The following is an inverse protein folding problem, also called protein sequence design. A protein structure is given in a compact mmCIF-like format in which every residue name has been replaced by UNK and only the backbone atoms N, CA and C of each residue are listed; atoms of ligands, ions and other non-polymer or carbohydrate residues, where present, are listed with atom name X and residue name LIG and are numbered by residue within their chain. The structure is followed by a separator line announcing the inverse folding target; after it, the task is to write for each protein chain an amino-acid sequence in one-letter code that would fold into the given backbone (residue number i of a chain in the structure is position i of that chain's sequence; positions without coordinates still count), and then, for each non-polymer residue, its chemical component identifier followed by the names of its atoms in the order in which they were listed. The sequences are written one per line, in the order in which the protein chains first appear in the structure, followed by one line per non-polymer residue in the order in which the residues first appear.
data_IF_860116904714
#
_entry.id   IF_860116904714
#
_cell.length_a   1.000
_cell.length_b   1.000
_cell.length_c   1.000
_cell.angle_alpha   90.00
_cell.angle_beta   90.00
_cell.angle_gamma   90.00
#
_symmetry.space_group_name_H-M   'P 1'
#
loop_
_entity.id
_entity.type
_entity.pdbx_description
1 polymer ?
#
# COMPACT_ATOMS: atom_id res chain seq x y z
N UNK A 1 30.80 20.97 42.55
CA UNK A 1 30.21 20.68 41.03
C UNK A 1 28.92 21.40 41.17
N UNK A 2 28.20 21.88 42.31
CA UNK A 2 27.57 22.79 41.97
C UNK A 2 27.34 24.41 41.36
N UNK A 3 28.43 24.63 41.97
CA UNK A 3 29.23 26.36 41.95
C UNK A 3 29.75 26.30 40.69
N UNK A 4 29.96 25.40 39.91
CA UNK A 4 30.40 25.63 38.51
C UNK A 4 29.21 25.39 37.25
N UNK A 5 28.96 24.61 37.93
CA UNK A 5 26.98 24.68 36.41
C UNK A 5 26.19 26.06 36.42
N UNK A 6 26.23 27.04 37.84
CA UNK A 6 25.92 27.85 38.51
C UNK A 6 26.87 28.71 36.90
N UNK A 7 28.10 29.07 37.54
CA UNK A 7 28.33 29.98 36.68
C UNK A 7 28.86 29.91 35.36
N UNK A 8 29.05 28.46 34.82
CA UNK A 8 28.74 28.45 33.16
C UNK A 8 27.25 28.86 32.66
N UNK A 9 26.01 28.68 33.40
CA UNK A 9 25.10 29.40 32.94
C UNK A 9 24.63 30.72 32.76
N UNK A 10 25.58 31.53 33.98
CA UNK A 10 25.34 33.11 33.96
C UNK A 10 26.16 33.77 32.89
N UNK A 11 27.07 32.22 32.36
CA UNK A 11 28.31 33.41 31.41
C UNK A 11 27.59 33.00 30.25
N UNK A 12 26.64 31.96 29.50
CA UNK A 12 26.16 31.50 28.41
C UNK A 12 24.37 31.67 28.61
N UNK A 13 24.24 32.68 29.36
CA UNK A 13 22.90 32.59 29.68
C UNK A 13 21.84 33.23 28.01
N UNK A 14 22.60 34.24 27.80
CA UNK A 14 22.05 34.75 26.43
C UNK A 14 21.44 33.82 25.04
N UNK A 15 22.74 32.40 25.50
CA UNK A 15 23.02 31.45 24.09
C UNK A 15 22.14 30.41 24.99
N UNK A 16 21.39 30.32 26.28
CA UNK A 16 20.75 29.58 26.44
C UNK A 16 19.24 30.08 25.82
N UNK A 17 18.88 31.41 26.30
CA UNK A 17 17.39 31.91 25.86
C UNK A 17 17.54 31.86 24.41
N UNK A 18 18.48 31.90 23.45
CA UNK A 18 18.27 31.71 22.15
C UNK A 18 18.20 30.46 21.74
N UNK A 19 18.48 29.35 22.17
CA UNK A 19 18.53 28.03 22.33
C UNK A 19 16.61 27.61 22.62
N UNK A 20 16.81 27.73 23.69
CA UNK A 20 15.09 27.64 24.37
C UNK A 20 14.15 28.32 23.45
N UNK A 21 14.44 29.61 23.28
CA UNK A 21 13.74 30.28 21.80
C UNK A 21 13.61 29.36 20.75
N UNK A 22 14.50 29.22 20.23
CA UNK A 22 14.56 28.00 18.73
C UNK A 22 13.65 26.87 19.42
N UNK A 23 13.70 26.01 20.31
CA UNK A 23 13.18 25.12 20.76
C UNK A 23 11.59 25.13 20.60
N UNK A 24 10.98 26.14 21.42
CA UNK A 24 9.86 26.36 21.47
C UNK A 24 9.37 26.58 19.83
N UNK A 25 10.19 27.46 18.80
CA UNK A 25 9.35 28.23 17.94
C UNK A 25 9.15 26.52 16.78
N UNK A 26 10.33 26.07 17.11
CA UNK A 26 10.50 24.55 16.43
C UNK A 26 9.35 23.66 16.28
N UNK A 27 9.53 23.22 18.02
CA UNK A 27 7.71 22.96 18.97
C UNK A 27 6.46 23.40 18.07
N UNK A 28 6.68 24.76 17.90
CA UNK A 28 5.30 25.30 17.70
C UNK A 28 5.26 25.14 16.06
N UNK A 29 5.94 25.25 15.21
CA UNK A 29 5.80 24.98 13.87
C UNK A 29 5.80 23.46 13.45
N UNK A 30 5.81 22.64 14.48
CA UNK A 30 5.91 21.19 14.20
C UNK A 30 4.40 20.75 14.33
N UNK A 31 3.35 21.42 15.42
CA UNK A 31 2.71 21.16 15.90
C UNK A 31 1.34 21.60 15.10
N UNK A 32 1.63 23.18 14.36
CA UNK A 32 1.42 23.93 13.97
C UNK A 32 1.03 23.14 12.19
N UNK A 33 1.97 22.22 12.09
CA UNK A 33 2.52 21.37 10.72
C UNK A 33 1.15 20.09 10.60
N UNK A 34 1.40 19.53 12.30
CA UNK A 34 0.47 18.30 12.21
C UNK A 34 -0.77 18.32 12.56
N UNK A 35 -1.47 20.10 13.16
CA UNK A 35 -2.48 20.22 13.22
C UNK A 35 -3.34 20.55 11.58
N UNK A 36 -2.47 21.05 10.86
CA UNK A 36 -2.53 21.14 9.49
C UNK A 36 -2.78 19.89 8.75
N UNK A 37 -2.05 19.22 8.76
CA UNK A 37 -2.33 18.39 7.94
C UNK A 37 -3.33 17.10 8.33
N UNK A 38 -3.68 16.94 9.70
CA UNK A 38 -4.78 16.58 10.17
C UNK A 38 -6.19 16.99 9.91
N UNK A 39 -6.32 18.11 9.71
CA UNK A 39 -7.34 19.16 8.96
C UNK A 39 -7.48 18.69 7.64
N UNK A 40 -6.34 18.58 6.75
CA UNK A 40 -6.33 18.23 5.14
C UNK A 40 -6.78 16.80 5.86
N UNK A 41 -6.47 15.55 5.83
CA UNK A 41 -6.59 14.40 6.28
C UNK A 41 -8.35 14.39 6.57
N UNK A 42 -9.04 15.27 7.32
CA UNK A 42 -9.96 15.04 7.46
C UNK A 42 -11.04 15.45 6.25
N UNK A 43 -10.48 16.13 5.52
CA UNK A 43 -10.73 16.38 4.30
C UNK A 43 -10.97 15.23 3.23
N UNK A 44 -9.76 15.03 2.89
CA UNK A 44 -9.07 13.74 1.96
C UNK A 44 -9.89 12.90 2.16
N UNK A 45 -10.60 12.41 3.54
CA UNK A 45 -11.11 11.07 4.04
C UNK A 45 -12.26 10.75 3.11
N UNK A 46 -12.85 12.00 2.77
CA UNK A 46 -14.48 12.19 2.60
C UNK A 46 -14.13 12.14 1.13
N UNK A 47 -13.64 12.51 0.49
CA UNK A 47 -13.13 12.28 -1.06
C UNK A 47 -12.86 11.06 -1.25
N UNK A 48 -11.76 10.69 -0.76
CA UNK A 48 -11.26 8.98 -0.76
C UNK A 48 -12.71 7.99 -0.57
N UNK A 49 -13.35 8.42 0.61
CA UNK A 49 -14.38 7.44 0.61
C UNK A 49 -15.29 7.46 -0.66
N UNK A 50 -15.30 8.48 -1.02
CA UNK A 50 -16.77 8.66 -2.17
C UNK A 50 -15.63 7.81 -3.75
N UNK A 51 -14.59 8.33 -3.68
CA UNK A 51 -13.37 7.37 -4.73
C UNK A 51 -13.59 5.77 -4.71
N UNK A 52 -13.51 4.83 -3.30
CA UNK A 52 -13.38 3.75 -2.89
C UNK A 52 -15.17 3.61 -3.09
N UNK A 53 -16.46 4.33 -3.33
CA UNK A 53 -17.65 3.95 -3.32
C UNK A 53 -17.31 3.96 -5.12
N UNK A 54 -16.99 4.63 -5.88
CA UNK A 54 -16.90 4.33 -7.64
C UNK A 54 -16.52 2.80 -7.88
N UNK A 55 -15.18 2.60 -7.04
CA UNK A 55 -15.06 1.11 -7.38
C UNK A 55 -16.50 -0.03 -7.13
N UNK A 56 -17.14 0.59 -6.17
CA UNK A 56 -17.80 -0.53 -5.80
C UNK A 56 -19.30 -0.56 -6.58
N UNK A 57 -19.47 0.75 -7.16
CA UNK A 57 -20.32 1.02 -8.43
C UNK A 57 -20.78 0.27 -9.37
N UNK A 58 -22.15 -0.24 -9.48
CA UNK A 58 -22.54 -1.68 -10.29
C UNK A 58 -22.15 -1.22 -11.82
N UNK A 59 -22.01 -2.32 -12.26
CA UNK A 59 -22.04 -2.16 -14.08
C UNK A 59 -23.62 -2.24 -14.82
N UNK A 60 -23.97 -1.63 -15.24
CA UNK A 60 -25.16 -1.29 -16.00
C UNK A 60 -25.05 -2.31 -16.94
N UNK A 61 -26.22 -3.17 -17.15
CA UNK A 61 -26.48 -4.24 -18.15
C UNK A 61 -26.19 -2.85 -19.80
N UNK A 62 -25.39 -3.89 -20.75
CA UNK A 62 -24.93 -3.47 -22.34
C UNK A 62 -26.34 -3.10 -22.71
N UNK A 63 -26.45 -1.79 -23.33
CA UNK A 63 -27.43 -1.22 -24.55
C UNK A 63 -27.99 -0.44 -23.53
N UNK A 64 -28.19 -0.61 -21.95
CA UNK A 64 -28.88 0.20 -21.40
C UNK A 64 -28.63 1.55 -20.85
N UNK A 65 -28.92 2.73 -21.31
CA UNK A 65 -28.98 4.20 -21.33
C UNK A 65 -28.49 4.18 -18.89
N UNK A 66 -27.75 5.30 -18.77
CA UNK A 66 -27.37 5.55 -17.47
C UNK A 66 -29.08 6.27 -17.12
N UNK A 67 -28.85 6.19 -15.72
CA UNK A 67 -29.94 6.36 -14.91
C UNK A 67 -29.55 7.52 -14.23
N UNK A 68 -29.88 8.77 -13.83
CA UNK A 68 -29.52 9.60 -13.00
C UNK A 68 -29.49 9.34 -11.17
N UNK A 69 -31.00 8.49 -11.39
CA UNK A 69 -30.89 8.07 -9.67
C UNK A 69 -30.41 6.75 -9.20
N UNK A 70 -29.74 6.11 -10.52
CA UNK A 70 -29.09 4.91 -9.93
C UNK A 70 -27.46 4.91 -10.50
N UNK A 71 -26.67 5.32 -10.23
CA UNK A 71 -25.36 5.96 -10.56
C UNK A 71 -24.53 4.16 -11.09
N UNK A 72 -24.32 4.21 -12.42
CA UNK A 72 -23.54 2.95 -12.61
C UNK A 72 -22.83 3.49 -13.82
N UNK A 73 -21.86 2.03 -13.99
CA UNK A 73 -20.61 2.18 -15.25
C UNK A 73 -20.58 1.12 -16.50
N UNK A 74 -20.68 2.67 -17.64
CA UNK A 74 -21.06 1.11 -18.85
C UNK A 74 -19.87 -0.30 -19.24
N UNK A 75 -18.89 -0.46 -17.72
CA UNK A 75 -17.84 -1.10 -17.68
C UNK A 75 -17.02 -1.02 -16.96
N UNK A 76 -16.02 -1.99 -16.39
CA UNK A 76 -15.04 -2.32 -15.61
C UNK A 76 -14.17 -1.24 -15.70
N UNK A 77 -13.75 -0.76 -16.85
CA UNK A 77 -12.75 -0.03 -17.43
C UNK A 77 -13.16 1.24 -17.36
N UNK A 78 -14.39 2.25 -17.68
CA UNK A 78 -15.08 3.15 -17.19
C UNK A 78 -14.76 3.12 -15.86
N UNK A 79 -15.49 2.44 -14.85
CA UNK A 79 -15.05 2.74 -13.47
C UNK A 79 -13.91 2.53 -12.84
N UNK A 80 -13.29 1.61 -13.53
CA UNK A 80 -11.43 2.13 -12.86
C UNK A 80 -11.49 3.52 -13.67
N UNK A 81 -11.30 3.86 -14.51
CA UNK A 81 -10.59 5.07 -15.41
C UNK A 81 -11.20 6.36 -14.58
N UNK A 82 -13.07 6.42 -13.77
CA UNK A 82 -13.07 7.33 -13.01
C UNK A 82 -12.59 7.14 -11.39
N UNK A 83 -11.94 6.00 -10.70
CA UNK A 83 -11.79 5.84 -9.94
C UNK A 83 -10.31 6.07 -9.85
N UNK A 84 -9.64 6.13 -10.72
CA UNK A 84 -7.95 6.51 -10.85
C UNK A 84 -7.61 8.11 -10.96
N UNK A 85 -9.29 8.52 -11.43
CA UNK A 85 -9.06 10.15 -11.61
C UNK A 85 -9.36 10.74 -10.25
N UNK A 86 -9.89 10.16 -9.75
CA UNK A 86 -10.56 10.72 -8.17
C UNK A 86 -9.02 9.97 -7.10
N UNK A 87 -8.57 8.89 -7.37
CA UNK A 87 -7.31 8.82 -6.53
C UNK A 87 -6.34 9.66 -6.94
N UNK A 88 -6.09 9.84 -8.28
CA UNK A 88 -5.33 11.23 -8.69
C UNK A 88 -5.21 12.46 -7.80
N UNK A 89 -6.58 12.72 -8.12
CA UNK A 89 -7.03 14.12 -7.72
C UNK A 89 -6.72 14.37 -6.06
N UNK A 90 -7.28 13.27 -5.09
CA UNK A 90 -6.88 13.28 -3.87
C UNK A 90 -5.39 13.31 -3.52
N UNK A 91 -4.22 12.48 -3.78
CA UNK A 91 -3.22 12.44 -4.35
C UNK A 91 -2.28 13.69 -4.37
N UNK A 92 -2.81 14.46 -5.03
CA UNK A 92 -2.41 15.72 -5.51
C UNK A 92 -2.79 17.21 -5.03
N UNK A 93 -4.13 16.99 -4.27
CA UNK A 93 -4.84 18.09 -3.69
C UNK A 93 -4.46 17.90 -1.88
N UNK A 94 -3.90 17.09 -1.62
CA UNK A 94 -3.92 16.76 0.18
C UNK A 94 -2.50 15.33 0.28
N UNK A 95 -1.48 15.96 -0.34
CA UNK A 95 -0.08 15.85 -0.04
C UNK A 95 0.05 15.54 1.60
N UNK A 96 1.03 14.48 1.88
CA UNK A 96 1.01 14.16 3.41
C UNK A 96 0.24 13.37 4.04
N UNK A 97 -1.10 13.38 3.44
CA UNK A 97 -1.98 12.75 4.45
C UNK A 97 -2.25 11.41 4.30
N UNK A 98 -2.65 10.86 5.53
CA UNK A 98 -3.05 9.50 5.31
C UNK A 98 -4.24 9.16 4.03
N UNK A 99 -4.67 9.43 3.60
CA UNK A 99 -5.74 9.19 2.62
C UNK A 99 -5.29 9.42 1.38
N UNK A 100 -4.36 10.49 1.32
CA UNK A 100 -3.06 10.90 -0.23
C UNK A 100 -2.47 9.03 -0.34
N UNK A 101 -1.67 8.78 0.60
CA UNK A 101 -0.84 7.43 0.76
C UNK A 101 -1.71 6.55 0.13
N UNK A 102 -3.42 5.95 1.06
CA UNK A 102 -3.98 5.11 0.34
C UNK A 102 -4.50 5.03 -1.03
N UNK A 103 -4.77 6.75 -1.04
CA UNK A 103 -5.29 7.10 -2.61
C UNK A 103 -4.15 6.70 -3.92
N UNK A 104 -2.86 6.88 -3.65
CA UNK A 104 -1.62 6.39 -4.35
C UNK A 104 -1.41 4.83 -4.64
N UNK A 105 -1.93 3.91 -3.28
CA UNK A 105 -1.71 2.65 -3.44
C UNK A 105 -2.86 1.95 -4.47
N UNK A 106 -4.09 2.90 -4.44
CA UNK A 106 -5.59 2.58 -4.96
C UNK A 106 -5.15 2.86 -6.26
N UNK A 107 -4.52 4.56 -6.84
CA UNK A 107 -4.24 4.25 -8.34
C UNK A 107 -3.00 3.83 -8.80
N UNK A 108 -2.60 2.58 -8.17
CA UNK A 108 -1.49 1.94 -8.43
C UNK A 108 -2.08 1.07 -8.85
N UNK A 109 -3.15 -0.10 -7.94
CA UNK A 109 -4.19 -0.69 -8.38
C UNK A 109 -4.78 -0.46 -9.81
N UNK A 110 -5.54 0.23 -9.49
CA UNK A 110 -6.53 0.84 -10.53
C UNK A 110 -5.53 0.85 -12.48
N UNK A 111 -4.45 1.61 -12.25
CA UNK A 111 -3.44 1.76 -13.35
C UNK A 111 -2.87 0.08 -13.23
N UNK A 112 -2.67 -0.64 -12.49
CA UNK A 112 -2.39 -2.25 -13.03
C UNK A 112 -4.05 -2.90 -14.06
N UNK A 113 -4.94 -2.85 -13.11
CA UNK A 113 -6.22 -3.15 -14.21
C UNK A 113 -6.60 -2.65 -15.01
N UNK A 114 -6.18 -1.43 -15.36
CA UNK A 114 -6.31 -0.94 -16.44
C UNK A 114 -4.68 -1.14 -18.09
N UNK A 115 -4.00 -1.72 -17.48
CA UNK A 115 -2.89 -2.52 -18.21
C UNK A 115 -1.69 -1.29 -18.16
N UNK A 116 -1.79 -0.06 -17.18
CA UNK A 116 -1.03 0.77 -16.81
C UNK A 116 0.09 -0.07 -15.97
N UNK A 117 1.05 -0.38 -16.70
CA UNK A 117 1.89 -1.73 -15.54
C UNK A 117 2.75 -0.36 -15.17
N UNK A 118 2.91 0.59 -15.92
CA UNK A 118 4.45 1.64 -15.62
C UNK A 118 3.94 2.63 -14.27
N UNK A 119 2.45 2.93 -15.06
CA UNK A 119 1.72 4.12 -13.86
C UNK A 119 1.74 3.52 -12.66
N UNK A 120 1.52 2.27 -12.40
CA UNK A 120 1.41 1.12 -11.22
C UNK A 120 2.28 0.56 -10.65
N UNK A 121 3.52 0.91 -10.91
CA UNK A 121 5.03 0.36 -10.85
C UNK A 121 5.41 1.85 -9.77
N UNK A 122 5.31 2.77 -10.50
CA UNK A 122 5.48 4.87 -9.86
C UNK A 122 4.48 4.18 -8.70
N UNK A 123 3.37 4.46 -8.89
CA UNK A 123 2.60 4.83 -7.38
C UNK A 123 2.74 2.87 -6.68
N UNK A 124 2.70 2.32 -6.41
CA UNK A 124 3.27 1.15 -5.51
C UNK A 124 4.32 1.21 -5.06
N UNK A 125 5.66 1.48 -5.83
CA UNK A 125 6.79 1.81 -5.52
C UNK A 125 6.98 3.11 -3.93
N UNK A 126 6.46 3.76 -4.67
CA UNK A 126 6.49 5.02 -3.62
C UNK A 126 5.72 4.69 -2.43
N UNK A 127 4.97 4.04 -2.41
CA UNK A 127 3.76 3.38 -1.09
C UNK A 127 4.42 2.35 -0.03
N UNK A 128 5.07 1.29 -0.81
CA UNK A 128 5.90 0.36 -0.81
C UNK A 128 7.07 1.17 0.41
N UNK A 129 7.24 1.51 0.32
CA UNK A 129 8.64 2.54 1.13
C UNK A 129 7.62 3.65 2.31
N UNK A 130 6.49 3.31 2.57
CA UNK A 130 5.48 4.00 3.46
C UNK A 130 5.69 3.14 4.91
N UNK A 131 5.46 4.73 5.95
CA UNK A 131 6.15 4.15 7.48
C UNK A 131 4.94 3.42 8.01
N UNK A 132 3.82 3.65 7.56
CA UNK A 132 2.72 2.46 7.88
C UNK A 132 3.11 1.28 7.31
N UNK A 133 3.29 -0.15 7.96
CA UNK A 133 3.68 -1.24 7.61
C UNK A 133 2.22 -1.59 7.11
N UNK A 134 1.26 -1.91 7.32
CA UNK A 134 0.44 -2.54 6.94
C UNK A 134 0.04 -1.94 5.20
N UNK A 135 0.11 -0.77 5.25
CA UNK A 135 0.01 -0.17 3.92
C UNK A 135 1.62 -0.68 2.67
N UNK A 136 2.81 -0.55 3.48
CA UNK A 136 3.51 -1.17 2.57
C UNK A 136 3.32 -2.34 2.31
N UNK A 137 2.80 -3.56 3.16
CA UNK A 137 3.20 -4.73 2.81
C UNK A 137 2.12 -5.11 1.65
N UNK A 138 0.58 -4.34 1.49
CA UNK A 138 -0.54 -4.19 0.74
C UNK A 138 0.18 -3.61 -0.90
N UNK A 139 1.05 -2.63 -0.84
CA UNK A 139 1.73 -1.96 -1.79
C UNK A 139 2.48 -3.26 -2.60
N UNK A 140 3.64 -3.51 -1.66
CA UNK A 140 4.19 -4.72 -2.00
C UNK A 140 3.65 -6.18 -2.54
N UNK A 141 2.14 -6.37 -2.37
CA UNK A 141 1.92 -7.71 -2.67
C UNK A 141 1.07 -7.12 -3.86
N UNK A 142 0.34 -6.06 -4.62
CA UNK A 142 0.25 -5.48 -5.80
C UNK A 142 1.20 -5.44 -6.99
N UNK A 143 2.74 -4.83 -6.23
CA UNK A 143 3.59 -4.69 -6.94
C UNK A 143 4.15 -5.95 -7.40
N UNK A 144 4.30 -7.20 -6.81
CA UNK A 144 4.82 -8.09 -6.67
C UNK A 144 3.83 -8.51 -7.80
N UNK A 145 2.41 -8.78 -7.75
CA UNK A 145 1.48 -8.89 -9.26
C UNK A 145 1.70 -8.61 -10.16
N UNK A 146 2.04 -6.84 -10.25
CA UNK A 146 2.33 -6.39 -11.67
C UNK A 146 3.41 -6.99 -11.62
N UNK A 147 4.59 -7.45 -11.26
CA UNK A 147 5.77 -7.93 -11.92
C UNK A 147 5.64 -9.21 -12.37
N UNK A 148 5.10 -10.07 -11.82
CA UNK A 148 4.51 -10.83 -12.45
C UNK A 148 3.70 -10.98 -13.97
N UNK A 149 2.82 -9.77 -13.77
CA UNK A 149 2.24 -9.73 -15.01
C UNK A 149 3.20 -9.35 -15.76
N UNK A 150 4.13 -8.53 -15.70
CA UNK A 150 4.70 -8.13 -16.65
C UNK A 150 6.20 -9.22 -16.92
N UNK A 151 6.41 -10.67 -16.42
CA UNK A 151 7.05 -11.44 -16.60
C UNK A 151 8.34 -11.24 -15.91
N UNK A 152 8.23 -9.99 -14.87
CA UNK A 152 9.62 -9.72 -14.19
C UNK A 152 9.55 -11.09 -12.90
N UNK A 153 9.70 -12.22 -13.32
CA UNK A 153 9.38 -12.98 -11.83
C UNK A 153 10.49 -13.04 -10.66
N UNK A 154 11.91 -12.43 -10.95
CA UNK A 154 12.51 -11.90 -10.17
C UNK A 154 12.14 -11.14 -8.83
N UNK A 155 11.75 -9.99 -9.82
CA UNK A 155 10.93 -9.07 -9.35
C UNK A 155 10.31 -9.21 -8.08
N UNK A 156 9.51 -10.02 -8.38
CA UNK A 156 8.05 -9.85 -8.04
C UNK A 156 8.47 -11.66 -6.94
N UNK A 157 9.59 -12.20 -6.88
CA UNK A 157 10.17 -13.27 -5.73
C UNK A 157 10.68 -12.66 -4.84
N UNK A 158 11.58 -12.17 -5.03
CA UNK A 158 11.99 -10.70 -4.36
C UNK A 158 11.10 -10.09 -2.84
N UNK A 159 9.93 -9.40 -3.92
CA UNK A 159 8.75 -9.10 -2.26
C UNK A 159 8.09 -9.91 -1.90
N UNK A 160 7.37 -10.81 -2.22
CA UNK A 160 7.27 -12.18 -1.75
C UNK A 160 8.06 -12.66 -0.55
N UNK A 161 9.59 -12.79 -0.75
CA UNK A 161 10.10 -13.24 -0.03
C UNK A 161 10.02 -12.09 1.28
N UNK A 162 10.46 -10.98 0.95
CA UNK A 162 10.27 -9.59 1.93
C UNK A 162 8.82 -9.58 2.84
N UNK A 163 8.00 -10.08 1.94
CA UNK A 163 6.35 -9.98 3.09
C UNK A 163 6.10 -10.87 4.05
N UNK A 164 6.89 -12.34 3.32
CA UNK A 164 7.49 -14.00 4.07
C UNK A 164 7.90 -13.59 5.07
N UNK A 165 9.32 -12.65 5.20
CA UNK A 165 9.84 -12.66 6.35
C UNK A 165 9.36 -11.57 7.19
N UNK A 166 8.28 -10.51 7.07
CA UNK A 166 7.79 -9.61 8.06
C UNK A 166 6.42 -9.49 7.69
N UNK A 167 5.62 -10.10 7.73
CA UNK A 167 4.50 -10.51 8.27
C UNK A 167 3.39 -9.50 8.40
N UNK A 168 2.62 -9.19 8.00
CA UNK A 168 1.64 -8.20 8.90
C UNK A 168 -0.18 -8.65 9.19
N UNK A 169 -0.58 -7.64 9.40
CA UNK A 169 -2.20 -8.05 9.81
C UNK A 169 -3.14 -7.84 8.29
N UNK A 170 -2.57 -7.28 7.99
CA UNK A 170 -3.13 -7.05 6.27
C UNK A 170 -2.77 -7.96 4.99
N UNK A 171 -1.53 -8.46 5.38
CA UNK A 171 -0.96 -9.53 4.34
C UNK A 171 0.22 -10.54 5.31
N UNK A 172 -0.57 -11.93 5.62
CA UNK A 172 -0.11 -12.65 6.49
C UNK A 172 1.01 -13.38 6.06
N UNK A 173 1.84 -14.26 6.76
CA UNK A 173 3.01 -15.21 6.28
C UNK A 173 2.24 -16.42 5.09
N UNK A 174 1.44 -17.10 5.62
CA UNK A 174 0.19 -17.78 4.13
C UNK A 174 0.05 -17.86 2.98
N UNK A 175 -0.15 -16.06 2.63
CA UNK A 175 -1.05 -15.08 1.66
C UNK A 175 0.28 -15.01 1.01
N UNK A 176 1.66 -14.54 0.93
CA UNK A 176 2.78 -14.45 0.12
C UNK A 176 3.28 -15.44 0.30
N UNK A 177 3.27 -16.58 1.03
CA UNK A 177 3.91 -18.03 0.30
C UNK A 177 2.59 -18.82 -0.40
N UNK A 178 1.40 -18.36 -0.70
CA UNK A 178 1.04 -19.16 -2.18
C UNK A 178 1.01 -18.31 -3.35
N UNK A 179 1.08 -16.77 -2.84
CA UNK A 179 1.38 -16.02 -4.01
C UNK A 179 2.77 -15.99 -5.03
N UNK A 180 3.53 -16.41 -3.46
CA UNK A 180 5.07 -16.65 -4.36
C UNK A 180 4.95 -18.24 -5.19
N UNK A 181 4.61 -19.34 -4.38
CA UNK A 181 4.18 -20.49 -5.34
C UNK A 181 3.66 -20.45 -6.42
N UNK A 182 2.66 -19.45 -6.42
CA UNK A 182 1.56 -19.49 -7.69
C UNK A 182 2.80 -18.49 -8.50
N UNK A 183 3.48 -17.51 -8.85
CA UNK A 183 4.39 -16.76 -9.64
C UNK A 183 5.64 -18.06 -9.81
N UNK A 184 6.15 -19.16 -8.94
CA UNK A 184 6.83 -19.97 -9.69
C UNK A 184 6.31 -20.69 -10.75
N UNK A 185 5.05 -20.79 -10.36
CA UNK A 185 4.66 -22.02 -11.61
C UNK A 185 4.24 -21.42 -12.57
N UNK A 186 3.48 -20.29 -12.59
CA UNK A 186 3.38 -19.06 -13.85
C UNK A 186 4.49 -18.96 -14.80
N UNK A 187 5.57 -18.96 -14.39
CA UNK A 187 7.01 -18.93 -14.68
C UNK A 187 7.64 -20.45 -15.22
N UNK A 188 6.61 -21.22 -15.03
CA UNK A 188 7.28 -22.37 -15.24
C UNK A 188 8.27 -23.32 -14.26
N UNK A 189 8.65 -22.80 -13.47
CA UNK A 189 9.55 -22.93 -12.23
C UNK A 189 9.06 -24.05 -11.24
N UNK A 190 8.72 -24.97 -11.72
CA UNK A 190 7.63 -25.94 -11.66
C UNK A 190 8.15 -27.24 -10.32
N UNK A 191 9.75 -26.74 -9.77
CA UNK A 191 10.38 -27.45 -9.24
C UNK A 191 10.05 -26.42 -7.64
N UNK A 192 10.27 -25.59 -8.03
CA UNK A 192 10.54 -24.03 -6.95
C UNK A 192 8.70 -23.83 -6.69
N UNK A 193 8.18 -24.25 -7.30
CA UNK A 193 6.48 -23.94 -7.10
C UNK A 193 6.26 -25.66 -6.03
N UNK A 194 6.66 -26.38 -6.79
CA UNK A 194 6.42 -27.88 -5.39
C UNK A 194 6.71 -27.70 -4.45
N UNK A 195 8.12 -27.14 -4.10
CA UNK A 195 8.78 -26.90 -2.79
C UNK A 195 8.23 -26.21 -1.77
N UNK A 196 7.72 -24.90 -2.38
CA UNK A 196 6.86 -23.46 -1.67
C UNK A 196 5.81 -24.56 -0.93
N UNK A 197 5.10 -25.42 -2.09
CA UNK A 197 3.48 -25.58 -1.52
C UNK A 197 3.66 -26.88 -0.71
N UNK A 198 5.17 -27.66 -0.39
CA UNK A 198 4.91 -28.69 0.52
C UNK A 198 5.43 -28.01 1.45
N UNK A 199 6.23 -26.94 1.68
CA UNK A 199 6.88 -26.19 2.63
C UNK A 199 5.45 -25.67 2.93
N UNK A 200 4.50 -25.11 2.41
CA UNK A 200 3.29 -24.66 3.73
C UNK A 200 2.01 -25.72 4.21
N UNK A 201 2.62 -26.81 3.16
CA UNK A 201 1.74 -27.92 3.89
C UNK A 201 2.31 -28.72 5.55
N UNK A 202 3.62 -28.02 5.29
CA UNK A 202 4.61 -28.55 6.21
C UNK A 202 4.83 -27.99 7.67
N UNK A 203 4.40 -26.27 7.36
CA UNK A 203 4.54 -25.69 8.61
C UNK A 203 2.94 -25.24 9.36
N UNK A 204 1.70 -25.47 9.01
CA UNK A 204 0.75 -25.51 9.15
C UNK A 204 -0.31 -26.59 9.13
N UNK A 205 0.18 -27.74 8.96
CA UNK A 205 -0.57 -29.04 8.03
C UNK A 205 -2.38 -28.74 8.08
N UNK A 206 -2.94 -28.27 8.90
CA UNK A 206 -4.38 -27.68 8.99
C UNK A 206 -4.97 -26.67 8.03
N UNK A 207 -4.55 -24.95 7.80
CA UNK A 207 -4.31 -24.24 7.61
C UNK A 207 -5.13 -24.56 6.41
N UNK A 208 -5.97 -23.29 6.49
CA UNK A 208 -6.22 -23.46 4.28
C UNK A 208 -5.66 -23.43 3.38
N UNK A 209 -4.48 -22.81 3.90
CA UNK A 209 -3.29 -22.27 3.02
C UNK A 209 -2.89 -23.95 2.39
N UNK A 210 -2.66 -24.42 3.81
CA UNK A 210 -1.85 -26.28 3.27
C UNK A 210 -2.87 -26.82 1.99
N UNK A 211 -3.98 -27.18 2.67
CA UNK A 211 -5.00 -27.33 2.21
C UNK A 211 -5.54 -26.75 0.62
N UNK A 212 -5.27 -25.57 0.08
CA UNK A 212 -5.10 -24.87 -1.10
C UNK A 212 -3.53 -25.70 -1.44
N UNK A 213 -2.44 -25.40 -0.94
CA UNK A 213 -1.21 -26.08 -1.52
C UNK A 213 -1.09 -27.57 -2.21
N UNK A 214 -2.03 -28.10 -1.10
CA UNK A 214 -2.15 -29.59 -1.49
C UNK A 214 -3.06 -30.30 -3.01
N UNK A 215 -3.87 -29.13 -3.01
CA UNK A 215 -4.75 -29.32 -4.43
C UNK A 215 -3.89 -28.54 -5.64
N UNK A 216 -2.86 -27.35 -5.35
CA UNK A 216 -1.57 -27.20 -6.51
C UNK A 216 -1.20 -27.86 -6.47
N UNK A 217 -0.71 -28.77 -5.66
CA UNK A 217 0.22 -29.93 -5.87
C UNK A 217 0.01 -30.89 -6.70
N UNK A 218 -1.34 -31.42 -6.77
CA UNK A 218 -2.14 -32.01 -7.54
C UNK A 218 -1.79 -31.79 -8.51
N UNK A 219 -2.37 -30.43 -9.17
CA UNK A 219 -2.16 -29.88 -10.33
C UNK A 219 -0.55 -29.66 -11.13
N UNK A 220 0.65 -30.11 -10.42
CA UNK A 220 1.78 -29.87 -11.04
C UNK A 220 1.77 -31.48 -11.34
N UNK A 221 1.71 -32.24 -11.13
CA UNK A 221 1.85 -34.09 -11.65
C UNK A 221 1.58 -34.06 -13.02
#
# INVERSE_FOLDING_TARGET
MAEQTVHWTVEHKSTLIVSVIAVVVLAAALAGSWYYIDQQDDKASVDFGKAVQTLDMPLRPAGMPAQPDYPSFASSTERATEARKQFQAIADKYPHTRSADFSRYFLGVTSSSLGDNTAAEHELKAVADSRNSDLSALAKLALASVYRNANRTQDAVGLYKQLIAKPTETVGKSAAEIQLAETYQAAGMNADAKKQYEQIQKDDPKSPAAQLAGEKLQQLK
#
